data_IF_193837440839
#
_entry.id   IF_193837440839
#
_cell.length_a   1.000
_cell.length_b   1.000
_cell.length_c   1.000
_cell.angle_alpha   90.00
_cell.angle_beta   90.00
_cell.angle_gamma   90.00
#
_symmetry.space_group_name_H-M   'P 1'
#
loop_
_entity.id
_entity.type
_entity.pdbx_description
1 polymer ?
#
# COMPACT_ATOMS: atom_id res chain seq x y z
N UNK A 1 -0.11 -13.77 21.65
CA UNK A 1 -0.35 -12.95 19.77
C UNK A 1 0.54 -11.53 20.06
N UNK A 2 1.25 -11.61 19.03
CA UNK A 2 2.15 -10.05 18.81
C UNK A 2 1.32 -9.50 17.84
N UNK A 3 0.96 -8.32 18.31
CA UNK A 3 0.84 -7.27 17.82
C UNK A 3 1.73 -5.91 17.92
N UNK A 4 2.23 -5.69 16.41
CA UNK A 4 2.76 -4.34 16.21
C UNK A 4 2.28 -3.55 15.33
N UNK A 5 2.08 -2.05 16.44
CA UNK A 5 1.65 -0.88 15.65
C UNK A 5 2.37 0.09 14.35
N UNK A 6 1.62 0.90 13.35
CA UNK A 6 2.71 1.26 12.84
C UNK A 6 1.93 2.17 12.40
N UNK A 7 2.28 3.38 12.46
CA UNK A 7 1.47 4.50 11.95
C UNK A 7 1.92 5.26 10.26
N UNK A 8 0.81 5.11 9.75
CA UNK A 8 0.79 5.35 8.14
C UNK A 8 -0.08 5.66 7.43
N UNK A 9 0.05 6.48 6.95
CA UNK A 9 -1.13 7.40 5.83
C UNK A 9 -0.56 6.67 4.43
N UNK A 10 -1.35 5.78 4.11
CA UNK A 10 -1.01 5.12 2.97
C UNK A 10 -1.45 6.30 1.72
N UNK A 11 -1.76 7.14 1.69
CA UNK A 11 -2.03 8.76 0.47
C UNK A 11 -0.47 9.00 0.70
N UNK A 12 0.21 8.88 1.86
CA UNK A 12 1.45 10.02 1.44
C UNK A 12 2.76 8.54 1.33
N UNK A 13 3.66 9.00 0.16
CA UNK A 13 5.03 7.90 -0.01
C UNK A 13 6.19 7.84 1.04
N UNK A 14 6.17 9.30 1.74
CA UNK A 14 7.24 9.18 2.81
C UNK A 14 6.33 8.01 3.94
N UNK A 15 5.27 8.05 4.34
CA UNK A 15 4.65 6.79 5.26
C UNK A 15 5.07 5.58 4.98
N UNK A 16 4.62 5.45 3.34
CA UNK A 16 4.62 4.00 2.91
C UNK A 16 6.12 3.38 2.79
N UNK A 17 7.08 4.53 2.73
CA UNK A 17 8.48 3.91 2.48
C UNK A 17 9.16 3.62 4.00
N UNK A 18 8.49 4.48 4.78
CA UNK A 18 8.90 4.18 6.72
C UNK A 18 8.27 2.97 7.07
N UNK A 19 7.16 3.08 6.59
CA UNK A 19 6.55 1.23 7.13
C UNK A 19 7.25 0.27 6.35
N UNK A 20 7.68 0.08 5.22
CA UNK A 20 8.51 -0.67 4.33
C UNK A 20 10.10 -0.85 5.27
N UNK A 21 10.60 0.14 5.49
CA UNK A 21 11.82 0.18 6.17
C UNK A 21 11.43 -0.13 7.57
N UNK A 22 10.77 -0.05 8.47
CA UNK A 22 10.19 -0.38 9.77
C UNK A 22 9.67 -2.21 9.89
N UNK A 23 9.55 -2.68 8.63
CA UNK A 23 8.90 -3.92 8.00
C UNK A 23 10.14 -4.59 8.19
N UNK A 24 10.93 -4.51 7.18
CA UNK A 24 12.34 -5.29 6.62
C UNK A 24 13.05 -5.00 7.57
N UNK A 25 13.50 -4.02 8.66
CA UNK A 25 14.20 -3.95 10.35
C UNK A 25 13.96 -5.03 10.62
N UNK A 26 12.49 -5.66 10.64
CA UNK A 26 12.38 -6.87 11.98
C UNK A 26 12.49 -7.99 11.08
N UNK A 27 12.58 -9.19 12.34
CA UNK A 27 12.29 -10.51 11.52
C UNK A 27 10.80 -10.69 11.21
N UNK A 28 10.28 -10.45 10.26
CA UNK A 28 8.84 -10.83 10.19
C UNK A 28 9.16 -11.56 8.57
N UNK A 29 7.93 -12.14 8.36
CA UNK A 29 7.97 -12.68 7.18
C UNK A 29 6.12 -12.31 6.64
N UNK A 30 6.02 -11.57 5.79
CA UNK A 30 4.47 -11.47 5.30
C UNK A 30 4.28 -12.04 4.59
N UNK A 31 3.28 -12.79 5.00
CA UNK A 31 2.25 -13.76 4.29
C UNK A 31 0.88 -13.50 3.73
N UNK A 32 0.78 -12.10 4.27
CA UNK A 32 -0.64 -11.60 3.75
C UNK A 32 -0.71 -10.09 3.60
N UNK A 33 -1.15 -9.37 3.09
CA UNK A 33 -1.47 -7.61 3.04
C UNK A 33 -3.02 -7.89 2.26
N UNK A 34 -4.04 -7.28 3.29
CA UNK A 34 -4.89 -6.67 3.57
C UNK A 34 -5.21 -5.32 3.03
N UNK A 35 -5.15 -4.94 2.10
CA UNK A 35 -5.57 -3.51 1.69
C UNK A 35 -7.22 -2.93 2.21
N UNK A 36 -7.40 -2.10 3.85
CA UNK A 36 -8.64 -2.08 4.03
C UNK A 36 -8.47 -0.79 4.36
N UNK A 37 -7.43 0.35 3.94
CA UNK A 37 -7.50 1.81 4.03
C UNK A 37 -8.37 1.85 2.92
N UNK A 38 -9.52 2.61 3.25
CA UNK A 38 -10.47 3.65 2.52
C UNK A 38 -11.37 4.98 3.17
N UNK A 39 -11.20 5.73 2.17
CA UNK A 39 -12.48 6.84 2.40
C UNK A 39 -13.51 7.19 1.40
N UNK A 40 -14.89 7.12 2.16
CA UNK A 40 -15.47 7.52 0.90
C UNK A 40 -16.51 8.85 0.91
N UNK A 41 -17.09 9.22 0.56
CA UNK A 41 -17.94 10.59 0.26
C UNK A 41 -19.70 10.32 -0.56
N UNK A 42 -20.34 10.66 0.12
CA UNK A 42 -21.76 10.57 -0.33
C UNK A 42 -21.88 11.63 -1.94
N UNK A 43 -23.17 11.29 -2.42
CA UNK A 43 -23.37 11.93 -3.20
C UNK A 43 -22.76 11.43 -4.78
N UNK A 44 -22.29 12.64 -6.01
CA UNK A 44 -22.07 11.70 -7.03
C UNK A 44 -20.59 12.79 -7.46
N UNK A 45 -19.62 11.73 -8.17
CA UNK A 45 -18.04 12.68 -7.78
C UNK A 45 -18.30 14.14 -9.03
N UNK A 46 -19.48 14.25 -9.63
CA UNK A 46 -20.07 15.60 -10.67
C UNK A 46 -20.43 16.72 -9.19
N UNK A 47 -20.40 16.26 -8.12
CA UNK A 47 -21.06 16.99 -7.27
C UNK A 47 -19.57 17.48 -6.05
N UNK A 48 -19.21 16.47 -5.68
CA UNK A 48 -17.98 16.03 -4.99
C UNK A 48 -17.07 17.38 -5.35
N UNK A 49 -17.07 18.41 -3.67
CA UNK A 49 -15.60 18.74 -4.23
C UNK A 49 -13.89 18.42 -4.75
N UNK A 50 -13.91 18.78 -5.57
CA UNK A 50 -12.31 18.06 -6.33
C UNK A 50 -11.43 17.62 -5.15
N UNK A 51 -10.89 18.47 -4.04
CA UNK A 51 -10.12 18.04 -3.12
C UNK A 51 -10.74 16.68 -2.21
N UNK A 52 -11.87 16.41 -2.24
CA UNK A 52 -12.41 14.79 -1.41
C UNK A 52 -12.33 13.79 -2.57
N UNK A 53 -12.34 14.09 -3.82
CA UNK A 53 -12.34 13.31 -5.02
C UNK A 53 -10.99 12.57 -4.79
N UNK A 54 -10.36 13.74 -5.14
CA UNK A 54 -8.52 13.11 -5.26
C UNK A 54 -8.11 12.83 -4.31
N UNK A 55 -9.00 13.51 -2.56
CA UNK A 55 -8.15 12.44 -1.88
C UNK A 55 -8.48 10.94 -1.26
N UNK A 56 -9.78 10.44 -1.94
CA UNK A 56 -10.50 9.41 -2.02
C UNK A 56 -9.83 8.78 -3.35
N UNK A 57 -9.74 9.51 -4.54
CA UNK A 57 -7.93 8.54 -5.45
C UNK A 57 -7.14 7.94 -5.25
N UNK A 58 -6.31 9.43 -4.32
CA UNK A 58 -4.89 8.74 -3.73
C UNK A 58 -5.18 7.86 -2.80
N UNK A 59 -5.78 7.56 -1.78
CA UNK A 59 -5.80 6.62 -0.75
C UNK A 59 -6.46 5.57 -1.31
N UNK A 60 -7.76 5.34 -2.49
CA UNK A 60 -8.24 4.06 -2.49
C UNK A 60 -7.63 3.02 -3.47
N UNK A 61 -6.85 4.05 -4.03
CA UNK A 61 -6.38 4.13 -5.40
C UNK A 61 -5.08 3.45 -5.67
N UNK A 62 -4.29 4.98 -5.63
CA UNK A 62 -2.86 4.54 -5.84
C UNK A 62 -2.56 4.58 -4.41
N UNK A 63 -2.57 4.44 -3.07
CA UNK A 63 -2.26 4.10 -2.18
C UNK A 63 -2.34 2.35 -1.94
N UNK A 64 -3.56 1.97 -2.78
CA UNK A 64 -3.40 0.41 -2.87
C UNK A 64 -2.67 0.11 -3.56
N UNK A 65 -2.61 0.42 -5.15
CA UNK A 65 -1.03 -0.07 -5.90
C UNK A 65 -0.29 0.06 -5.22
N UNK A 66 0.58 1.61 -4.55
CA UNK A 66 1.64 1.47 -3.84
C UNK A 66 1.92 0.45 -3.01
N UNK A 67 1.30 0.16 -2.65
CA UNK A 67 1.10 -0.25 -1.07
C UNK A 67 1.85 -1.96 -1.96
N UNK A 68 1.00 -2.49 -2.59
CA UNK A 68 1.09 -3.50 -3.13
C UNK A 68 2.65 -4.01 -4.02
N UNK A 69 2.99 -2.92 -4.70
CA UNK A 69 4.23 -2.71 -5.22
C UNK A 69 5.36 -2.64 -4.05
N UNK A 70 5.15 -1.96 -3.60
CA UNK A 70 6.54 -1.81 -2.08
C UNK A 70 6.56 -3.23 -0.97
N UNK A 71 5.59 -3.72 -0.91
CA UNK A 71 5.41 -4.85 0.02
C UNK A 71 5.93 -6.13 -1.06
N UNK A 72 5.85 -5.74 -2.28
CA UNK A 72 6.43 -7.15 -2.87
C UNK A 72 7.60 -7.66 -2.43
N UNK A 73 8.54 -7.12 -2.45
CA UNK A 73 10.17 -7.60 -1.79
C UNK A 73 9.83 -8.47 -0.57
N UNK A 74 8.87 -8.51 0.04
CA UNK A 74 8.96 -8.22 1.77
C UNK A 74 7.81 -9.37 2.20
N UNK A 75 7.37 -10.06 0.86
CA UNK A 75 5.86 -11.26 1.06
C UNK A 75 7.16 -12.26 0.93
N UNK A 76 6.58 -13.43 1.75
CA UNK A 76 6.81 -14.55 1.41
C UNK A 76 6.83 -15.86 0.26
N UNK A 77 8.01 -16.06 -0.52
CA UNK A 77 7.83 -16.21 -1.75
C UNK A 77 8.80 -15.83 -3.08
N UNK A 78 8.67 -14.30 -2.87
CA UNK A 78 9.63 -13.22 -3.91
C UNK A 78 10.60 -13.59 -3.93
N UNK A 79 11.55 -14.30 -2.97
CA UNK A 79 12.69 -14.69 -3.17
C UNK A 79 13.12 -15.57 -4.19
N UNK A 80 12.09 -16.14 -4.86
CA UNK A 80 12.05 -17.12 -6.04
C UNK A 80 11.33 -16.49 -7.59
N UNK A 81 10.63 -15.35 -7.31
CA UNK A 81 9.83 -14.90 -8.94
C UNK A 81 11.06 -14.18 -9.90
N UNK A 82 12.35 -14.72 -10.03
CA UNK A 82 13.16 -14.04 -10.82
C UNK A 82 12.20 -15.52 -12.19
N UNK A 83 11.15 -14.92 -12.80
CA UNK A 83 10.23 -15.47 -14.33
C UNK A 83 10.52 -14.38 -15.62
N UNK A 84 11.44 -14.13 -16.02
CA UNK A 84 11.89 -14.16 -17.47
C UNK A 84 11.06 -12.75 -17.61
N UNK A 85 12.12 -11.37 -17.89
CA UNK A 85 12.14 -10.34 -18.06
C UNK A 85 13.24 -10.84 -19.65
N UNK A 86 12.52 -11.85 -20.89
CA UNK A 86 12.90 -11.53 -22.57
C UNK A 86 12.13 -10.82 -23.37
N UNK A 87 13.06 -9.12 -23.17
CA UNK A 87 13.30 -8.48 -24.69
C UNK A 87 11.72 -8.87 -25.51
N UNK A 88 10.86 -7.76 -25.38
CA UNK A 88 9.61 -7.28 -26.68
C UNK A 88 9.80 -5.95 -26.12
#
# INVERSE_FOLDING_TARGET
MDIHIFCCDLARESDREKLITEIQTRPFAVGWLVNNAGIGQFGTIAEAPWQQTEQMLKLNMLGVCAAEDKCRPIFIGESNFQIGRSHL
#
